data_IF_275598608113
#
_entry.id   IF_275598608113
#
_cell.length_a   1.000
_cell.length_b   1.000
_cell.length_c   1.000
_cell.angle_alpha   90.00
_cell.angle_beta   90.00
_cell.angle_gamma   90.00
#
_symmetry.space_group_name_H-M   'P 1'
#
loop_
_entity.id
_entity.type
_entity.pdbx_description
1 polymer ?
#
# COMPACT_ATOMS: atom_id res chain seq x y z
N UNK A 1 -1.80 45.51 -34.20
CA UNK A 1 -1.17 45.11 -32.77
C UNK A 1 0.39 43.77 -33.39
N UNK A 2 1.44 44.41 -33.39
CA UNK A 2 2.72 43.73 -33.74
C UNK A 2 2.66 43.30 -32.72
N UNK A 3 2.64 41.63 -32.80
CA UNK A 3 3.17 41.22 -31.62
C UNK A 3 4.94 40.80 -32.11
N UNK A 4 6.24 40.78 -31.25
CA UNK A 4 6.99 39.89 -31.84
C UNK A 4 7.22 38.81 -31.56
N UNK A 5 8.02 37.67 -32.18
CA UNK A 5 8.16 36.05 -31.81
C UNK A 5 8.65 36.19 -30.56
N UNK A 6 8.25 36.48 -29.54
CA UNK A 6 9.10 36.45 -28.52
C UNK A 6 7.64 36.54 -27.34
N UNK A 7 6.72 37.46 -27.89
CA UNK A 7 5.50 37.35 -26.97
C UNK A 7 5.18 38.65 -26.61
N UNK A 8 6.06 39.97 -26.68
CA UNK A 8 6.41 41.35 -26.06
C UNK A 8 5.36 41.98 -26.65
N UNK A 9 4.83 43.02 -25.93
CA UNK A 9 3.86 43.96 -26.16
C UNK A 9 4.71 45.28 -26.27
N UNK A 10 4.60 46.06 -27.42
CA UNK A 10 5.33 47.68 -26.75
C UNK A 10 4.17 48.66 -26.38
N UNK A 11 3.96 49.18 -25.63
CA UNK A 11 3.04 50.71 -25.44
C UNK A 11 4.16 51.49 -25.59
N UNK A 12 3.44 52.55 -25.86
CA UNK A 12 4.21 53.97 -26.48
C UNK A 12 4.48 54.60 -25.03
N UNK A 13 5.33 55.33 -24.55
CA UNK A 13 5.59 56.59 -23.04
C UNK A 13 4.53 57.29 -23.10
N UNK A 14 3.96 57.55 -22.22
CA UNK A 14 3.22 58.19 -21.71
C UNK A 14 3.73 60.08 -21.56
N UNK A 15 3.60 61.29 -21.50
CA UNK A 15 4.17 62.32 -21.37
C UNK A 15 5.32 62.69 -20.31
N UNK A 16 5.37 61.92 -18.90
CA UNK A 16 5.46 62.23 -17.39
C UNK A 16 6.90 61.05 -17.47
N UNK A 17 7.26 60.23 -18.53
CA UNK A 17 8.34 59.58 -18.40
C UNK A 17 8.75 58.59 -17.63
N UNK A 18 7.89 58.05 -16.70
CA UNK A 18 7.75 57.30 -15.57
C UNK A 18 7.27 56.08 -16.31
N UNK A 19 7.56 54.85 -17.24
CA UNK A 19 7.64 53.59 -17.66
C UNK A 19 7.13 53.40 -16.26
N UNK A 20 5.43 53.04 -16.22
CA UNK A 20 4.92 51.49 -15.58
C UNK A 20 5.42 50.40 -15.95
N UNK A 21 6.42 49.80 -15.45
CA UNK A 21 6.88 48.54 -15.69
C UNK A 21 5.26 48.05 -14.90
N UNK A 22 4.61 47.15 -16.07
CA UNK A 22 3.83 45.96 -15.33
C UNK A 22 4.57 45.07 -15.22
N UNK A 23 4.79 44.45 -14.60
CA UNK A 23 5.53 42.99 -14.43
C UNK A 23 4.41 42.00 -14.70
N UNK A 24 4.10 41.92 -15.84
CA UNK A 24 3.64 40.54 -16.32
C UNK A 24 4.32 39.68 -15.91
N UNK A 25 4.41 38.74 -15.07
CA UNK A 25 4.44 37.31 -14.96
C UNK A 25 5.97 36.94 -15.34
N UNK A 26 6.95 37.46 -14.70
CA UNK A 26 8.08 36.39 -14.35
C UNK A 26 8.59 35.18 -13.48
N UNK A 27 6.76 34.49 -13.60
CA UNK A 27 7.15 33.14 -12.63
C UNK A 27 7.64 32.53 -13.93
N UNK A 28 8.32 31.53 -13.83
CA UNK A 28 8.29 30.18 -14.48
C UNK A 28 7.11 29.61 -14.46
N UNK A 29 6.99 29.23 -16.27
CA UNK A 29 6.56 28.18 -16.33
C UNK A 29 6.01 26.78 -15.61
N UNK A 30 4.62 26.87 -15.44
CA UNK A 30 3.59 25.74 -14.10
C UNK A 30 4.89 24.21 -14.82
N UNK A 31 5.00 23.41 -13.90
CA UNK A 31 5.59 21.73 -14.39
C UNK A 31 4.52 21.17 -14.00
N UNK A 32 3.91 20.22 -14.28
CA UNK A 32 3.19 18.90 -14.22
C UNK A 32 3.62 18.62 -12.72
N UNK A 33 2.72 18.05 -12.31
CA UNK A 33 3.20 16.82 -10.59
C UNK A 33 3.23 16.26 -10.72
N UNK A 34 3.85 15.15 -9.95
CA UNK A 34 4.19 13.43 -10.40
C UNK A 34 3.40 12.56 -9.28
N UNK A 35 2.41 12.00 -9.50
CA UNK A 35 1.52 10.88 -8.36
C UNK A 35 2.46 10.17 -7.92
N UNK A 36 2.57 9.57 -7.26
CA UNK A 36 3.32 8.69 -6.30
C UNK A 36 2.23 7.72 -5.43
N UNK A 37 1.62 6.78 -5.66
CA UNK A 37 0.85 5.75 -4.82
C UNK A 37 1.09 4.74 -3.74
N UNK A 38 2.51 4.67 -3.82
CA UNK A 38 3.12 3.84 -2.70
C UNK A 38 3.64 2.42 -3.48
N UNK A 39 3.56 1.86 -2.60
CA UNK A 39 4.41 0.24 -3.26
C UNK A 39 3.29 -0.56 -2.96
N UNK A 40 3.29 -1.81 -4.10
CA UNK A 40 2.16 -2.63 -3.95
C UNK A 40 1.90 -3.06 -2.18
N UNK A 41 0.85 -3.34 -1.77
CA UNK A 41 0.67 -4.08 -0.43
C UNK A 41 -0.18 -5.68 -0.53
N UNK A 42 0.05 -6.35 0.48
CA UNK A 42 -0.72 -7.57 1.18
C UNK A 42 -1.57 -7.10 2.05
N UNK A 43 -2.46 -7.79 2.22
CA UNK A 43 -4.02 -7.74 3.73
C UNK A 43 -4.21 -8.93 3.51
N UNK A 44 -4.92 -9.49 5.02
CA UNK A 44 -5.75 -9.91 5.26
C UNK A 44 -6.76 -9.33 4.72
N UNK A 45 -8.30 -10.36 4.93
CA UNK A 45 -9.54 -9.99 4.74
C UNK A 45 -9.77 -9.50 6.24
N UNK A 46 -10.75 -8.24 6.43
CA UNK A 46 -10.88 -7.93 7.65
C UNK A 46 -10.02 -7.06 8.15
N UNK A 47 -8.78 -6.88 7.74
CA UNK A 47 -7.31 -5.80 8.05
C UNK A 47 -7.94 -4.34 7.33
N UNK A 48 -7.71 -3.70 8.31
CA UNK A 48 -7.66 -2.20 7.71
C UNK A 48 -5.85 -1.92 6.93
N UNK A 49 -6.62 -1.35 5.36
CA UNK A 49 -5.32 -1.08 4.88
C UNK A 49 -5.44 0.41 4.48
N UNK A 50 -3.84 1.25 4.55
CA UNK A 50 -4.03 2.14 4.28
C UNK A 50 -3.17 2.67 3.12
N UNK A 51 -3.58 3.44 2.10
CA UNK A 51 -2.93 4.01 1.02
C UNK A 51 -1.85 4.72 1.35
N UNK A 52 -1.07 5.68 0.67
CA UNK A 52 -0.14 6.21 1.12
C UNK A 52 0.38 7.07 0.00
N UNK A 53 -0.22 8.33 -0.54
CA UNK A 53 0.01 9.37 -1.60
C UNK A 53 1.27 10.21 -0.98
N UNK A 54 2.24 10.26 0.08
CA UNK A 54 2.75 10.86 -0.07
C UNK A 54 4.30 11.31 -0.29
N UNK A 55 3.98 10.62 -1.02
CA UNK A 55 5.63 10.40 -1.77
C UNK A 55 5.26 11.16 -2.83
N UNK A 56 3.88 11.82 -3.36
CA UNK A 56 3.89 12.28 -4.46
C UNK A 56 4.92 14.24 -4.59
N UNK A 57 4.78 14.28 -5.97
CA UNK A 57 5.88 15.41 -5.48
C UNK A 57 5.36 16.77 -6.47
N UNK A 58 5.70 17.86 -6.32
CA UNK A 58 5.54 19.22 -7.08
C UNK A 58 7.35 19.75 -7.78
N UNK A 59 7.63 19.91 -8.82
CA UNK A 59 8.82 20.51 -9.23
C UNK A 59 8.68 21.72 -8.79
N UNK A 60 7.97 22.58 -8.35
CA UNK A 60 7.44 24.16 -8.25
C UNK A 60 7.55 24.33 -6.88
N UNK A 61 7.30 23.25 -5.92
CA UNK A 61 6.89 23.13 -4.92
C UNK A 61 5.91 23.52 -4.33
N UNK A 62 5.08 23.32 -5.36
CA UNK A 62 3.14 23.87 -5.18
C UNK A 62 2.53 22.41 -4.68
N UNK A 63 1.66 22.84 -3.93
CA UNK A 63 0.70 22.47 -2.90
C UNK A 63 -0.43 21.41 -3.48
N UNK A 64 -0.06 19.68 -3.92
CA UNK A 64 -0.89 19.10 -4.03
C UNK A 64 -2.17 18.34 -3.54
N UNK A 65 -3.32 18.54 -3.96
CA UNK A 65 -4.26 17.79 -3.83
C UNK A 65 -4.49 16.66 -4.41
N UNK A 66 -5.29 15.86 -3.87
CA UNK A 66 -4.86 14.10 -4.09
C UNK A 66 -6.40 13.94 -4.87
N UNK A 67 -6.91 12.95 -5.70
CA UNK A 67 -8.05 12.06 -6.06
C UNK A 67 -6.99 10.69 -6.02
N UNK A 68 -7.80 9.31 -5.29
CA UNK A 68 -8.12 7.85 -5.50
C UNK A 68 -9.00 7.50 -6.18
N UNK A 69 -8.94 6.80 -6.94
CA UNK A 69 -10.29 6.34 -7.43
C UNK A 69 -9.90 4.67 -7.13
N UNK A 70 -11.04 3.72 -7.09
CA UNK A 70 -11.01 2.45 -7.12
C UNK A 70 -11.19 1.90 -8.39
N UNK A 71 -10.54 0.57 -8.99
CA UNK A 71 -11.09 0.33 -10.07
C UNK A 71 -12.32 -0.63 -9.96
N UNK A 72 -13.20 -0.49 -10.85
CA UNK A 72 -14.37 -0.81 -11.00
C UNK A 72 -14.54 -2.61 -11.05
N UNK A 73 -13.49 -3.44 -11.56
CA UNK A 73 -13.27 -4.63 -11.40
C UNK A 73 -12.73 -5.18 -9.71
N UNK A 74 -12.55 -4.63 -8.96
CA UNK A 74 -12.15 -4.87 -7.82
C UNK A 74 -13.26 -5.88 -7.15
N UNK A 75 -12.85 -6.94 -6.27
CA UNK A 75 -13.48 -8.33 -5.97
C UNK A 75 -14.77 -7.14 -4.91
N UNK A 76 -14.28 -5.94 -3.87
CA UNK A 76 -15.33 -5.03 -4.12
C UNK A 76 -15.09 -4.14 -4.04
N UNK A 77 -16.30 -2.86 -4.29
CA UNK A 77 -15.85 -1.79 -4.90
C UNK A 77 -16.55 -0.17 -3.11
N UNK A 78 -15.74 0.92 -3.65
CA UNK A 78 -17.21 1.82 -3.02
C UNK A 78 -16.81 1.30 -1.62
N UNK A 79 -15.68 1.06 -0.97
CA UNK A 79 -14.89 1.00 0.48
C UNK A 79 -14.11 1.72 1.05
N UNK A 80 -13.50 2.37 0.02
CA UNK A 80 -12.16 3.69 0.26
C UNK A 80 -12.90 4.32 0.84
N UNK A 81 -12.24 4.96 2.23
CA UNK A 81 -12.50 5.77 3.17
C UNK A 81 -11.82 7.24 2.61
N UNK A 82 -12.44 8.74 3.11
CA UNK A 82 -11.31 9.69 2.56
C UNK A 82 -10.91 9.64 0.91
N UNK A 83 -11.56 9.73 -0.22
CA UNK A 83 -10.49 9.31 -1.46
C UNK A 83 -9.74 10.12 -1.83
N UNK A 84 -9.47 11.50 -1.02
CA UNK A 84 -9.33 12.88 -1.35
C UNK A 84 -8.29 13.54 -0.15
N UNK A 85 -8.03 11.94 0.78
CA UNK A 85 -7.13 12.49 1.87
C UNK A 85 -5.35 11.90 1.18
N UNK A 86 -4.53 12.17 1.60
CA UNK A 86 -3.14 11.99 1.53
C UNK A 86 -2.98 10.58 1.52
N UNK A 87 -3.51 9.80 2.30
CA UNK A 87 -3.26 8.16 3.23
C UNK A 87 -4.47 7.96 3.21
N UNK A 88 -5.79 7.38 2.29
CA UNK A 88 -7.06 7.58 2.44
C UNK A 88 -7.13 5.68 2.86
N UNK A 89 -7.84 4.91 3.60
CA UNK A 89 -8.23 3.81 4.31
C UNK A 89 -9.08 2.83 3.74
N UNK A 90 -9.26 1.91 3.47
CA UNK A 90 -10.23 0.71 3.55
C UNK A 90 -10.30 -0.57 4.15
N UNK A 91 -11.80 -1.12 4.46
CA UNK A 91 -11.51 -2.61 4.89
C UNK A 91 -11.94 -3.50 4.47
N UNK A 92 -11.38 -4.48 3.59
CA UNK A 92 -11.65 -5.66 2.23
C UNK A 92 -12.30 -6.97 3.15
N UNK A 93 -13.79 -7.04 2.89
CA UNK A 93 -13.76 -8.44 3.72
C UNK A 93 -14.06 -9.59 2.46
N UNK A 94 -13.65 -9.45 0.91
CA UNK A 94 -13.25 -10.38 0.18
C UNK A 94 -12.09 -10.26 -0.46
N UNK A 95 -11.52 -11.66 -0.56
CA UNK A 95 -10.27 -12.10 -0.88
C UNK A 95 -10.07 -11.53 -2.17
N UNK A 96 -8.70 -11.09 -2.57
CA UNK A 96 -8.23 -10.91 -4.34
C UNK A 96 -7.75 -10.00 -4.41
N UNK A 97 -7.21 -9.44 -5.57
CA UNK A 97 -6.63 -8.43 -6.08
C UNK A 97 -7.58 -7.05 -6.27
N UNK A 98 -6.67 -5.95 -5.22
CA UNK A 98 -8.07 -4.57 -5.68
C UNK A 98 -6.61 -3.57 -6.28
N UNK A 99 -7.09 -2.81 -6.68
CA UNK A 99 -6.04 -1.83 -7.68
C UNK A 99 -6.70 -0.77 -7.53
N UNK A 100 -6.09 0.47 -6.92
CA UNK A 100 -5.98 1.84 -6.78
C UNK A 100 -5.57 2.71 -7.34
N UNK A 101 -6.06 3.79 -8.00
CA UNK A 101 -5.10 5.04 -9.12
C UNK A 101 -5.53 6.03 -8.05
N UNK A 102 -4.41 6.85 -7.97
CA UNK A 102 -3.81 7.98 -7.53
C UNK A 102 -3.84 9.01 -8.57
N UNK A 103 -3.69 10.40 -8.61
CA UNK A 103 -4.10 11.69 -9.15
C UNK A 103 -3.81 12.39 -8.64
N UNK A 104 -2.71 13.34 -8.15
CA UNK A 104 -2.84 14.65 -7.79
C UNK A 104 -3.04 15.60 -8.62
N UNK A 105 -2.87 16.66 -7.98
CA UNK A 105 -3.07 18.23 -8.61
C UNK A 105 -2.47 19.41 -8.02
N UNK A 106 -1.87 20.22 -8.45
CA UNK A 106 -0.68 21.49 -8.17
C UNK A 106 -1.31 22.72 -7.78
N UNK A 107 -2.94 22.73 -8.29
CA UNK A 107 -3.87 23.64 -8.54
C UNK A 107 -3.99 24.64 -10.20
N UNK A 108 -3.39 24.00 -10.99
CA UNK A 108 -3.21 24.16 -12.18
C UNK A 108 -3.56 23.02 -13.34
N UNK A 109 -2.83 21.70 -13.07
CA UNK A 109 -2.51 20.79 -14.06
C UNK A 109 -3.05 19.18 -12.91
N UNK A 110 -3.53 18.48 -13.80
CA UNK A 110 -3.23 17.25 -12.93
C UNK A 110 -1.85 16.28 -13.07
N UNK A 111 -1.40 15.51 -12.65
CA UNK A 111 -0.43 14.62 -12.77
C UNK A 111 -0.83 13.33 -13.94
N UNK A 112 0.07 12.80 -14.29
CA UNK A 112 -0.46 11.20 -15.00
C UNK A 112 -0.52 10.58 -13.81
N UNK A 113 -1.70 9.36 -13.93
CA UNK A 113 -2.14 8.31 -13.16
C UNK A 113 -0.99 7.54 -12.36
N UNK A 114 -0.76 7.33 -11.06
CA UNK A 114 -0.17 6.07 -10.53
C UNK A 114 -1.02 5.26 -9.94
N UNK A 115 -0.69 3.66 -9.76
CA UNK A 115 -1.20 2.62 -9.41
C UNK A 115 -0.54 2.31 -8.28
N UNK A 116 -1.47 1.30 -7.45
CA UNK A 116 -1.20 0.58 -6.34
C UNK A 116 -2.05 -0.42 -5.94
N UNK A 117 -1.42 -1.38 -6.35
CA UNK A 117 -1.83 -2.96 -5.96
C UNK A 117 -1.58 -3.67 -4.74
N UNK A 118 -3.41 -4.21 -4.25
CA UNK A 118 -3.58 -4.46 -2.77
C UNK A 118 -3.91 -6.35 -3.04
N UNK A 119 -2.68 -7.15 -2.46
CA UNK A 119 -3.04 -8.35 -2.63
C UNK A 119 -3.92 -9.06 -1.09
N UNK A 120 -4.97 -8.95 -1.24
CA UNK A 120 -6.15 -9.02 0.15
C UNK A 120 -6.24 -11.22 -0.17
N UNK A 121 -6.03 -11.76 0.91
CA UNK A 121 -5.56 -12.79 0.97
C UNK A 121 -6.73 -13.41 2.38
N UNK A 122 -7.32 -14.46 2.30
CA UNK A 122 -8.02 -15.42 3.57
C UNK A 122 -7.12 -15.79 4.57
N UNK A 123 -7.51 -15.60 5.60
CA UNK A 123 -6.54 -16.61 6.63
C UNK A 123 -5.93 -17.55 6.43
N UNK A 124 -6.26 -18.75 5.70
CA UNK A 124 -5.77 -19.46 5.28
C UNK A 124 -4.80 -19.54 4.23
N UNK A 125 -5.46 -18.76 2.90
CA UNK A 125 -4.09 -18.63 2.21
C UNK A 125 -2.71 -17.58 2.52
N UNK A 126 -3.21 -16.70 3.74
CA UNK A 126 -1.76 -15.83 4.63
C UNK A 126 -0.79 -17.32 5.15
N UNK A 127 -1.63 -18.32 5.86
CA UNK A 127 -0.86 -19.30 6.55
C UNK A 127 0.05 -20.45 5.14
N UNK A 128 -0.74 -20.50 4.09
CA UNK A 128 0.23 -20.91 3.00
C UNK A 128 1.28 -20.08 3.17
N UNK A 129 1.57 -19.06 2.66
CA UNK A 129 2.13 -17.73 2.33
C UNK A 129 3.60 -18.15 3.29
N UNK A 130 3.27 -17.81 4.24
CA UNK A 130 3.67 -18.36 5.53
C UNK A 130 4.52 -20.01 5.70
N UNK A 131 3.81 -20.75 5.09
CA UNK A 131 4.78 -22.07 5.03
C UNK A 131 5.44 -22.04 3.33
N UNK A 132 5.30 -21.13 2.53
CA UNK A 132 6.47 -20.90 1.48
C UNK A 132 7.63 -20.01 1.90
N UNK A 133 7.63 -19.20 2.86
CA UNK A 133 8.79 -18.67 3.70
C UNK A 133 9.45 -19.55 4.35
N UNK A 134 8.94 -20.41 5.20
CA UNK A 134 9.46 -21.39 5.82
C UNK A 134 10.26 -22.02 4.70
N UNK A 135 9.51 -22.77 3.82
CA UNK A 135 10.68 -23.62 3.06
C UNK A 135 11.72 -22.58 2.27
N UNK A 136 11.57 -21.16 2.07
CA UNK A 136 12.49 -19.95 1.63
C UNK A 136 13.76 -20.17 2.41
N UNK A 137 13.62 -20.67 3.51
CA UNK A 137 14.77 -20.37 4.76
C UNK A 137 15.66 -21.43 4.71
N UNK A 138 15.42 -22.20 3.78
CA UNK A 138 16.03 -23.53 3.67
C UNK A 138 16.76 -24.48 4.96
N UNK A 139 15.38 -24.28 5.91
CA UNK A 139 16.36 -25.05 7.11
C UNK A 139 16.20 -26.78 6.90
N UNK A 140 16.63 -27.16 8.18
CA UNK A 140 16.60 -28.62 7.93
C UNK A 140 15.38 -28.94 7.85
N UNK A 141 15.35 -30.07 7.01
CA UNK A 141 14.11 -30.95 6.68
C UNK A 141 13.36 -31.42 8.14
N UNK A 142 13.66 -32.10 8.68
CA UNK A 142 12.99 -32.67 9.94
C UNK A 142 12.16 -31.79 10.44
N UNK A 143 12.68 -29.91 10.12
CA UNK A 143 12.35 -29.13 10.97
C UNK A 143 11.25 -28.36 10.26
N UNK A 144 11.17 -28.47 9.10
CA UNK A 144 10.73 -27.39 8.13
C UNK A 144 9.19 -28.55 8.45
N UNK A 145 9.30 -30.19 8.12
CA UNK A 145 8.48 -31.05 7.96
C UNK A 145 7.30 -30.82 9.76
N UNK A 146 8.05 -30.24 10.88
CA UNK A 146 7.46 -30.30 11.78
C UNK A 146 7.15 -28.54 12.14
N UNK A 147 7.08 -27.93 11.23
CA UNK A 147 6.67 -26.81 11.13
C UNK A 147 5.46 -26.29 10.07
N UNK A 148 5.68 -26.98 9.34
CA UNK A 148 5.05 -27.86 7.89
C UNK A 148 3.42 -28.04 8.40
N UNK A 149 3.47 -29.22 9.48
CA UNK A 149 2.74 -29.65 9.90
C UNK A 149 1.58 -28.99 11.22
N UNK A 150 2.19 -28.04 11.52
CA UNK A 150 1.57 -27.11 12.58
C UNK A 150 0.98 -26.24 11.61
N UNK A 151 1.62 -25.20 10.66
CA UNK A 151 0.49 -24.81 9.52
C UNK A 151 -0.65 -24.98 8.78
N UNK A 152 -0.43 -26.96 8.32
CA UNK A 152 -1.37 -27.87 7.91
C UNK A 152 -2.29 -27.76 9.32
N UNK A 153 -2.23 -27.74 10.01
CA UNK A 153 -3.16 -28.02 10.99
C UNK A 153 -4.46 -26.75 11.17
N UNK A 154 -3.24 -25.82 11.11
CA UNK A 154 -4.37 -24.22 11.06
C UNK A 154 -5.23 -24.32 10.16
N UNK A 155 -5.02 -24.27 8.82
CA UNK A 155 -5.08 -24.37 7.20
C UNK A 155 -6.46 -25.36 7.21
N UNK A 156 -6.31 -26.97 7.78
CA UNK A 156 -7.24 -27.64 8.00
C UNK A 156 -8.32 -27.35 8.42
N UNK A 157 -8.22 -26.76 9.64
CA UNK A 157 -9.02 -25.98 10.67
C UNK A 157 -10.01 -25.11 9.85
N UNK A 158 -9.18 -23.86 9.29
CA UNK A 158 -10.27 -22.55 8.94
C UNK A 158 -11.11 -23.09 7.67
N UNK A 159 -10.50 -24.35 6.87
CA UNK A 159 -11.10 -24.73 6.02
C UNK A 159 -12.75 -25.70 6.36
N UNK A 160 -12.35 -26.46 7.82
CA UNK A 160 -13.91 -26.74 8.24
C UNK A 160 -14.88 -25.76 8.32
N UNK A 161 -15.93 -25.97 8.22
CA UNK A 161 -17.02 -24.70 8.69
C UNK A 161 -17.95 -25.05 9.92
N UNK A 162 -16.78 -25.40 10.53
CA UNK A 162 -17.18 -25.64 12.25
C UNK A 162 -16.85 -24.86 13.09
N UNK A 163 -18.08 -24.04 14.11
CA UNK A 163 -18.52 -22.81 14.90
C UNK A 163 -16.86 -22.88 16.13
N UNK A 164 -16.09 -23.99 15.80
CA UNK A 164 -15.10 -23.65 17.20
C UNK A 164 -13.48 -23.90 16.80
N UNK A 165 -13.57 -23.55 14.94
CA UNK A 165 -12.17 -23.68 14.12
C UNK A 165 -11.39 -22.90 14.64
N UNK A 166 -11.83 -21.86 14.62
CA UNK A 166 -10.58 -20.32 14.30
C UNK A 166 -10.02 -20.53 15.90
N UNK A 167 -10.33 -20.97 16.58
CA UNK A 167 -9.78 -21.60 17.97
C UNK A 167 -8.34 -22.26 17.74
N UNK A 168 -8.92 -23.66 17.11
CA UNK A 168 -7.75 -24.51 16.79
C UNK A 168 -6.70 -24.49 15.97
N UNK A 169 -6.92 -23.09 14.91
CA UNK A 169 -6.16 -22.96 14.09
C UNK A 169 -5.32 -21.88 14.07
N UNK A 170 -6.04 -20.78 15.47
CA UNK A 170 -4.95 -20.26 16.58
C UNK A 170 -4.23 -20.86 17.36
N UNK A 171 -4.51 -21.60 18.18
CA UNK A 171 -3.35 -22.88 18.61
C UNK A 171 -2.20 -23.52 18.46
N UNK A 172 -2.39 -23.96 16.58
CA UNK A 172 -1.74 -24.38 15.63
C UNK A 172 -0.87 -23.40 15.38
N UNK A 173 -0.83 -21.98 15.07
CA UNK A 173 -0.19 -20.96 15.19
C UNK A 173 0.23 -20.77 16.29
N UNK A 174 -0.05 -20.94 17.43
CA UNK A 174 1.47 -20.46 18.54
C UNK A 174 1.66 -21.63 18.53
N UNK A 175 1.70 -22.78 18.37
CA UNK A 175 2.18 -23.99 18.39
C UNK A 175 3.63 -24.03 17.57
N UNK A 176 2.88 -23.38 16.41
CA UNK A 176 4.11 -22.93 15.61
C UNK A 176 5.19 -21.87 15.68
N UNK A 177 4.47 -20.80 16.45
CA UNK A 177 5.61 -19.73 17.10
C UNK A 177 6.68 -20.29 18.06
N UNK A 178 5.84 -21.15 19.05
CA UNK A 178 6.43 -21.70 20.18
C UNK A 178 7.64 -22.52 19.76
N UNK A 179 7.45 -23.26 18.91
CA UNK A 179 8.46 -23.96 17.71
C UNK A 179 9.76 -23.34 17.35
N UNK A 180 9.28 -22.43 16.19
CA UNK A 180 10.53 -21.10 15.99
C UNK A 180 11.01 -20.45 17.35
N UNK A 181 10.28 -20.56 18.09
CA UNK A 181 11.08 -19.51 18.97
C UNK A 181 11.98 -20.23 19.96
N UNK A 182 11.94 -21.95 20.79
CA UNK A 182 12.60 -23.06 20.81
C UNK A 182 13.98 -23.24 19.82
N UNK A 183 13.90 -23.20 18.49
CA UNK A 183 14.79 -23.27 17.52
C UNK A 183 15.81 -21.78 17.06
N UNK A 184 15.18 -20.72 17.34
CA UNK A 184 15.72 -19.07 17.38
C UNK A 184 17.63 -19.51 17.84
N UNK A 185 18.04 -19.04 17.27
CA UNK A 185 19.35 -18.77 17.44
C UNK A 185 20.60 -20.19 17.52
N UNK A 186 19.65 -21.19 17.02
CA UNK A 186 20.05 -22.70 16.81
C UNK A 186 19.97 -22.84 15.32
N UNK A 187 18.87 -23.04 14.93
CA UNK A 187 18.68 -23.90 13.16
C UNK A 187 18.42 -22.74 12.44
N UNK A 188 17.75 -21.77 13.55
CA UNK A 188 16.53 -20.60 12.83
C UNK A 188 17.71 -19.17 13.48
N UNK A 189 18.41 -18.31 12.68
CA UNK A 189 18.73 -17.03 12.95
C UNK A 189 17.57 -16.48 13.46
N UNK A 190 18.20 -14.98 14.33
CA UNK A 190 16.98 -14.54 15.08
C UNK A 190 16.09 -13.61 13.82
N UNK A 191 16.76 -12.88 13.16
CA UNK A 191 15.77 -12.17 12.05
C UNK A 191 15.17 -13.45 11.05
N UNK A 192 15.27 -14.37 11.04
CA UNK A 192 13.81 -15.30 10.15
C UNK A 192 13.03 -15.88 11.67
N UNK A 193 13.52 -15.82 12.78
CA UNK A 193 12.18 -16.38 13.54
C UNK A 193 11.32 -15.24 14.24
N UNK A 194 12.05 -13.97 13.82
CA UNK A 194 11.52 -12.46 14.10
C UNK A 194 10.56 -11.93 12.87
N UNK A 195 10.76 -12.52 11.51
CA UNK A 195 9.90 -12.59 10.91
C UNK A 195 8.57 -13.71 10.62
N UNK A 196 9.59 -14.66 10.83
CA UNK A 196 8.28 -16.08 10.89
C UNK A 196 6.95 -15.24 11.99
N UNK A 197 7.61 -15.12 13.12
CA UNK A 197 6.84 -14.74 14.42
C UNK A 197 6.12 -13.64 14.19
N UNK A 198 6.02 -12.29 13.29
CA UNK A 198 5.76 -11.29 12.92
C UNK A 198 4.12 -11.66 11.89
N UNK A 199 4.49 -12.60 11.11
CA UNK A 199 3.58 -13.19 10.21
C UNK A 199 2.53 -13.49 10.70
N UNK A 200 2.97 -14.74 11.34
CA UNK A 200 2.29 -15.68 12.20
C UNK A 200 0.80 -14.96 13.21
N UNK A 201 2.02 -13.88 14.10
CA UNK A 201 1.13 -12.73 15.01
C UNK A 201 0.31 -12.27 14.11
N UNK A 202 0.30 -11.47 13.08
CA UNK A 202 -0.14 -11.02 12.39
C UNK A 202 -2.34 -11.44 11.66
N UNK A 203 -1.54 -12.92 11.00
CA UNK A 203 -2.90 -14.28 10.94
C UNK A 203 -3.30 -14.60 12.30
N UNK A 204 -2.94 -14.99 13.25
CA UNK A 204 -3.47 -14.40 14.39
C UNK A 204 -4.50 -13.62 14.59
N UNK A 205 -4.16 -11.91 14.77
CA UNK A 205 -4.77 -11.39 14.88
C UNK A 205 -6.27 -11.05 14.03
N UNK A 206 -6.06 -11.49 13.19
CA UNK A 206 -6.95 -11.51 11.87
C UNK A 206 -7.84 -12.88 12.07
N UNK A 207 -7.44 -13.57 12.54
CA UNK A 207 -8.69 -14.41 12.92
C UNK A 207 -9.69 -14.62 13.97
N UNK A 208 -8.92 -14.04 15.35
CA UNK A 208 -9.63 -13.60 16.35
C UNK A 208 -9.69 -12.05 16.54
N UNK A 209 -10.62 -11.24 16.11
CA UNK A 209 -10.13 -9.78 16.57
C UNK A 209 -10.41 -9.16 17.29
#
# INVERSE_FOLDING_TARGET
MLVDQSGNAWFGYGPNGYGVSVLQGIYPPNQTPAANAGPDQTAIVDEQVTLDGSGSSDPDGDSLTYLWTEDPDNPQTGILFNPTAVSPTFIPTIAGTYTFTLVVNDGVENSQPDTVVVTVKTPAQAIQDLADLVETFNLQQGMTNSLDAKLDSAVNALDDLNENNDVVAVNSLYAFINAVEAQRGKSITDAQADELIEVAQRIIANISP
#
